data_IF_108969639569
#
_entry.id   IF_108969639569
#
_cell.length_a   1.000
_cell.length_b   1.000
_cell.length_c   1.000
_cell.angle_alpha   90.00
_cell.angle_beta   90.00
_cell.angle_gamma   90.00
#
_symmetry.space_group_name_H-M   'P 1'
#
loop_
_entity.id
_entity.type
_entity.pdbx_description
1 polymer ?
#
# COMPACT_ATOMS: atom_id res chain seq x y z
N UNK A 1 -0.39 -2.77 -22.78
CA UNK A 1 -1.06 -0.93 -22.95
C UNK A 1 -2.60 -1.30 -23.07
N UNK A 2 -3.12 -2.56 -23.37
CA UNK A 2 -4.21 -3.09 -22.80
C UNK A 2 -4.95 -3.16 -21.03
N UNK A 3 -3.82 -3.28 -20.35
CA UNK A 3 -3.53 -3.18 -19.04
C UNK A 3 -3.67 -1.48 -18.42
N UNK A 4 -3.11 -0.65 -18.87
CA UNK A 4 -3.12 0.49 -18.32
C UNK A 4 -4.29 1.37 -18.75
N UNK A 5 -4.81 1.41 -20.38
CA UNK A 5 -6.12 1.49 -20.64
C UNK A 5 -7.06 1.17 -19.70
N UNK A 6 -7.34 0.04 -19.41
CA UNK A 6 -8.08 -0.65 -18.59
C UNK A 6 -8.18 -0.29 -16.83
N UNK A 7 -7.02 -0.15 -16.34
CA UNK A 7 -6.71 0.76 -14.94
C UNK A 7 -7.35 2.22 -14.95
N UNK A 8 -6.91 2.78 -16.01
CA UNK A 8 -7.46 4.34 -16.43
C UNK A 8 -8.98 4.55 -16.37
N UNK A 9 -9.42 3.23 -17.21
CA UNK A 9 -11.35 3.42 -17.39
C UNK A 9 -11.87 3.23 -16.25
N UNK A 10 -11.43 2.67 -15.38
CA UNK A 10 -12.04 2.20 -13.63
C UNK A 10 -11.40 3.64 -12.90
N UNK A 11 -11.41 4.26 -13.36
CA UNK A 11 -10.28 4.95 -12.41
C UNK A 11 -9.10 4.78 -11.34
N UNK A 12 -8.52 3.80 -11.68
CA UNK A 12 -7.51 3.14 -10.70
C UNK A 12 -6.44 4.12 -11.46
N UNK A 13 -5.58 5.08 -9.97
CA UNK A 13 -4.15 5.75 -10.05
C UNK A 13 -2.90 4.76 -9.96
N UNK A 14 -2.23 4.62 -10.68
CA UNK A 14 -0.95 3.27 -10.63
C UNK A 14 -0.41 3.88 -10.17
N UNK A 15 0.62 3.52 -9.42
CA UNK A 15 1.80 4.48 -8.41
C UNK A 15 3.31 2.88 -8.44
N UNK A 16 3.98 3.27 -8.91
CA UNK A 16 5.35 2.33 -8.50
C UNK A 16 6.21 3.54 -7.99
N UNK A 17 6.73 2.41 -6.72
CA UNK A 17 7.30 2.90 -5.47
C UNK A 17 9.02 2.06 -5.40
N UNK A 18 10.14 2.46 -5.11
CA UNK A 18 11.00 2.00 -4.79
C UNK A 18 12.17 2.57 -5.63
N UNK A 19 13.23 1.45 -5.78
CA UNK A 19 14.62 1.92 -6.72
C UNK A 19 14.18 1.96 -7.95
N UNK A 20 13.39 2.59 -9.18
CA UNK A 20 13.63 2.43 -10.48
C UNK A 20 14.69 2.86 -11.21
N UNK A 21 16.15 3.53 -10.79
CA UNK A 21 17.28 3.82 -11.23
C UNK A 21 17.74 2.74 -11.73
N UNK A 22 17.49 1.52 -11.09
CA UNK A 22 18.17 0.43 -11.67
C UNK A 22 17.20 -0.52 -12.89
N UNK A 23 16.48 0.13 -13.58
CA UNK A 23 15.68 -0.11 -14.63
C UNK A 23 15.85 0.46 -16.00
N UNK A 24 15.81 -0.86 -16.89
CA UNK A 24 16.39 0.06 -18.52
C UNK A 24 15.66 1.10 -18.89
N UNK A 25 15.82 1.65 -19.77
CA UNK A 25 15.18 3.06 -20.24
C UNK A 25 13.88 2.85 -20.51
N UNK A 26 13.44 1.59 -21.27
CA UNK A 26 11.90 1.63 -21.50
C UNK A 26 11.04 1.73 -20.42
N UNK A 27 11.46 0.64 -19.61
CA UNK A 27 10.57 0.39 -18.64
C UNK A 27 10.19 1.96 -17.74
N UNK A 28 11.45 2.57 -17.72
CA UNK A 28 11.43 3.74 -16.58
C UNK A 28 10.28 4.40 -17.38
N UNK A 29 10.51 4.48 -18.36
CA UNK A 29 9.33 5.34 -19.65
C UNK A 29 8.05 4.91 -19.54
N UNK A 30 7.72 3.76 -19.65
CA UNK A 30 6.29 2.62 -19.40
C UNK A 30 5.97 3.32 -18.19
N UNK A 31 7.06 3.29 -16.98
CA UNK A 31 6.07 4.23 -15.59
C UNK A 31 5.68 5.69 -15.55
N UNK A 32 6.48 6.35 -16.23
CA UNK A 32 6.35 7.64 -16.25
C UNK A 32 5.20 8.40 -17.34
N UNK A 33 5.06 6.87 -18.12
CA UNK A 33 3.81 6.95 -19.44
C UNK A 33 2.06 6.44 -18.30
N UNK A 34 2.51 5.55 -17.65
CA UNK A 34 1.39 5.01 -16.56
C UNK A 34 1.02 6.06 -15.43
N UNK A 35 2.27 6.69 -15.12
CA UNK A 35 1.30 7.61 -13.59
C UNK A 35 1.11 9.00 -14.50
N UNK A 36 2.00 9.27 -15.42
CA UNK A 36 0.83 10.55 -16.16
C UNK A 36 -0.66 10.19 -16.95
N UNK A 37 -0.86 9.16 -17.16
CA UNK A 37 -1.91 8.67 -17.93
C UNK A 37 -2.88 8.88 -16.77
N UNK A 38 -2.59 7.80 -15.55
CA UNK A 38 -3.41 7.91 -14.28
C UNK A 38 -3.78 8.94 -12.74
N UNK A 39 -2.88 10.19 -13.44
CA UNK A 39 -2.50 10.91 -12.12
C UNK A 39 -4.03 11.55 -11.78
N UNK A 40 -5.01 11.32 -12.91
CA UNK A 40 -6.33 12.43 -12.12
C UNK A 40 -7.20 11.47 -11.21
N UNK A 41 -6.65 10.08 -11.44
CA UNK A 41 -7.81 9.54 -10.80
C UNK A 41 -7.70 9.44 -9.37
N UNK A 42 -8.72 9.06 -8.82
CA UNK A 42 -9.34 9.32 -7.29
C UNK A 42 -9.78 7.83 -6.51
N UNK A 43 -10.68 6.90 -7.84
CA UNK A 43 -11.29 5.90 -7.30
C UNK A 43 -10.71 4.88 -6.18
N UNK A 44 -9.09 4.51 -7.09
CA UNK A 44 -8.34 3.57 -6.12
C UNK A 44 -7.32 3.79 -6.49
N UNK A 45 -6.31 3.39 -5.29
CA UNK A 45 -4.49 3.65 -5.94
C UNK A 45 -4.20 1.73 -5.31
N UNK A 46 -3.72 1.95 -6.62
CA UNK A 46 -2.79 0.62 -6.58
C UNK A 46 -1.07 0.86 -6.40
N UNK A 47 -0.38 0.89 -5.56
CA UNK A 47 0.85 0.74 -5.17
C UNK A 47 1.69 -0.67 -5.09
N UNK A 48 2.13 -0.39 -6.74
CA UNK A 48 3.44 -1.51 -7.04
C UNK A 48 4.86 -1.11 -6.59
N UNK A 49 5.58 -1.77 -5.41
CA UNK A 49 6.66 -1.68 -5.09
C UNK A 49 7.80 -2.74 -5.84
N UNK A 50 8.80 -2.11 -6.30
CA UNK A 50 9.69 -2.16 -7.29
C UNK A 50 11.08 -2.32 -6.91
N UNK A 51 12.02 -2.98 -6.79
CA UNK A 51 13.03 -2.72 -5.96
C UNK A 51 13.19 -1.83 -4.70
N UNK A 52 12.36 -2.58 -4.17
CA UNK A 52 12.06 -1.74 -3.12
C UNK A 52 12.67 -2.09 -1.54
N UNK A 53 12.62 -1.39 -0.70
CA UNK A 53 12.82 -1.96 0.88
C UNK A 53 12.73 -0.58 1.76
N UNK A 54 12.02 -0.74 2.51
CA UNK A 54 12.14 -0.38 4.25
C UNK A 54 13.19 0.95 4.32
N UNK A 55 13.96 -0.15 4.73
CA UNK A 55 15.29 0.61 5.48
C UNK A 55 16.15 1.71 4.29
N UNK A 56 16.00 1.32 2.71
CA UNK A 56 16.14 2.19 1.62
C UNK A 56 15.37 3.40 1.58
N UNK A 57 14.05 3.03 1.67
CA UNK A 57 12.80 4.11 1.91
C UNK A 57 13.37 5.34 3.26
N UNK A 58 13.42 4.86 4.00
CA UNK A 58 13.54 5.79 5.23
C UNK A 58 14.81 6.54 5.19
N UNK A 59 16.11 5.75 4.21
CA UNK A 59 17.12 6.81 4.06
C UNK A 59 17.03 8.02 2.91
N UNK A 60 16.32 7.11 1.93
CA UNK A 60 15.96 8.22 1.00
C UNK A 60 14.43 9.66 1.69
N UNK A 61 13.85 8.85 2.33
CA UNK A 61 12.98 9.83 2.99
C UNK A 61 13.77 11.05 3.75
N UNK A 62 14.93 10.58 4.57
CA UNK A 62 15.88 11.68 4.93
C UNK A 62 16.22 12.55 3.86
N UNK A 63 16.97 11.98 2.86
CA UNK A 63 17.54 12.62 2.20
C UNK A 63 17.06 13.81 1.19
N UNK A 64 15.52 13.23 1.40
CA UNK A 64 14.63 13.79 0.07
C UNK A 64 14.34 15.47 1.58
N UNK A 65 13.93 15.56 2.56
CA UNK A 65 14.28 16.43 3.64
C UNK A 65 14.95 17.25 3.34
N UNK A 66 16.34 16.86 4.12
CA UNK A 66 17.57 17.58 3.66
C UNK A 66 18.08 18.28 2.57
N UNK A 67 17.86 17.80 1.77
CA UNK A 67 17.65 18.69 -0.05
C UNK A 67 16.72 19.68 0.32
N UNK A 68 15.59 19.31 0.50
CA UNK A 68 14.62 20.59 0.40
C UNK A 68 14.86 21.41 1.92
N UNK A 69 15.65 21.26 2.32
CA UNK A 69 15.65 21.76 3.72
C UNK A 69 17.46 21.93 4.40
N UNK A 70 18.24 22.25 3.18
CA UNK A 70 19.85 22.07 3.52
C UNK A 70 20.69 23.05 4.37
N UNK A 71 19.60 24.05 5.05
CA UNK A 71 20.39 24.71 6.22
C UNK A 71 19.45 25.11 7.90
N UNK A 72 18.70 23.47 7.23
CA UNK A 72 18.17 22.98 8.59
C UNK A 72 18.82 21.66 9.22
N UNK A 73 19.13 21.52 10.48
CA UNK A 73 20.00 20.37 11.63
C UNK A 73 18.74 19.46 10.93
N UNK A 74 19.85 18.26 11.27
CA UNK A 74 18.79 17.17 11.30
C UNK A 74 17.83 16.81 12.60
N UNK A 75 18.49 17.53 13.40
CA UNK A 75 17.76 17.29 15.20
C UNK A 75 15.91 17.53 14.99
N UNK A 76 15.74 18.61 13.68
CA UNK A 76 14.55 19.28 13.35
C UNK A 76 13.40 18.69 13.13
N UNK A 77 13.91 17.27 12.40
CA UNK A 77 13.13 16.07 11.42
C UNK A 77 12.77 15.32 12.45
N UNK A 78 11.43 15.34 12.65
CA UNK A 78 10.23 14.70 13.50
C UNK A 78 9.77 13.59 12.54
N UNK A 79 9.56 12.74 13.49
CA UNK A 79 8.65 11.65 13.04
C UNK A 79 7.67 11.73 11.39
N UNK A 80 6.68 12.92 12.02
CA UNK A 80 5.65 13.15 11.09
C UNK A 80 6.04 13.72 9.58
N UNK A 81 7.19 14.33 10.00
CA UNK A 81 7.52 14.84 8.97
C UNK A 81 8.77 13.84 8.09
N UNK A 82 9.18 12.91 8.71
CA UNK A 82 9.84 11.96 8.19
C UNK A 82 8.67 11.23 7.09
N UNK A 83 7.64 10.98 8.07
CA UNK A 83 6.56 10.57 7.49
C UNK A 83 5.99 10.80 5.76
N UNK A 84 5.49 11.87 5.63
CA UNK A 84 5.64 12.60 4.30
C UNK A 84 6.23 12.65 3.58
N UNK A 85 7.97 12.28 3.77
CA UNK A 85 8.56 12.24 3.02
C UNK A 85 9.11 10.70 2.36
N UNK A 86 8.29 9.55 2.63
CA UNK A 86 8.37 8.14 2.40
C UNK A 86 8.02 8.03 1.30
N UNK A 87 7.97 7.37 -0.03
CA UNK A 87 7.48 6.75 -0.83
C UNK A 87 6.10 6.69 -0.84
N UNK A 88 5.32 6.63 0.22
CA UNK A 88 3.93 6.28 0.39
C UNK A 88 3.27 7.53 1.53
N UNK A 89 4.37 8.39 1.40
CA UNK A 89 4.07 9.84 2.54
C UNK A 89 2.37 10.82 2.10
N UNK A 90 2.03 10.29 1.15
CA UNK A 90 0.83 10.94 0.81
C UNK A 90 -0.58 10.40 1.02
N UNK A 91 -0.20 8.93 1.30
CA UNK A 91 -0.87 7.77 1.55
C UNK A 91 -1.39 7.65 2.66
N UNK A 92 -2.43 6.76 3.18
CA UNK A 92 -2.60 6.57 4.71
C UNK A 92 -1.80 5.32 5.19
N UNK A 93 -1.55 5.05 6.37
CA UNK A 93 -0.70 3.91 6.93
C UNK A 93 -1.48 2.74 6.70
N UNK A 94 -0.72 1.49 5.83
CA UNK A 94 -1.60 0.57 5.70
C UNK A 94 -2.11 -0.27 6.92
N UNK A 95 -3.61 -0.31 7.35
CA UNK A 95 -4.51 -1.02 8.27
C UNK A 95 -4.00 -2.71 7.99
N UNK A 96 -4.06 -3.58 7.06
CA UNK A 96 -3.98 -4.51 6.92
C UNK A 96 -2.58 -5.21 6.05
N UNK A 97 -1.57 -5.89 6.33
CA UNK A 97 -0.96 -6.63 5.50
C UNK A 97 -1.10 -8.27 5.37
N UNK A 98 -1.41 -8.99 4.36
CA UNK A 98 -1.81 -10.15 3.94
C UNK A 98 -0.31 -10.55 3.10
N UNK A 99 0.60 -11.27 3.92
CA UNK A 99 1.59 -11.83 3.45
C UNK A 99 1.10 -13.46 3.00
N UNK A 100 1.36 -14.04 1.95
CA UNK A 100 1.29 -15.30 1.24
C UNK A 100 2.34 -16.29 1.72
N UNK A 101 1.90 -17.42 1.18
CA UNK A 101 3.51 -18.52 0.75
C UNK A 101 3.76 -19.29 2.65
N UNK A 102 3.16 -18.55 3.47
CA UNK A 102 3.48 -19.44 4.81
C UNK A 102 4.74 -19.03 5.47
N UNK A 103 5.41 -17.95 4.74
CA UNK A 103 6.13 -17.11 5.90
C UNK A 103 6.28 -16.02 6.58
N UNK A 104 6.45 -15.90 8.12
CA UNK A 104 5.89 -15.17 9.04
C UNK A 104 6.99 -14.12 9.49
N UNK A 105 7.19 -13.05 8.44
CA UNK A 105 8.12 -12.24 8.43
C UNK A 105 7.99 -10.93 7.72
N UNK A 106 8.44 -10.00 7.87
CA UNK A 106 8.47 -8.58 7.10
C UNK A 106 9.07 -8.16 5.96
N UNK A 107 10.44 -8.95 6.09
CA UNK A 107 11.55 -9.00 4.77
C UNK A 107 11.48 -7.23 4.55
N UNK A 108 12.09 -6.65 5.42
CA UNK A 108 12.30 -5.38 4.83
C UNK A 108 11.01 -4.69 4.23
N UNK A 109 9.34 -5.14 4.28
CA UNK A 109 8.76 -4.10 3.25
C UNK A 109 8.43 -3.15 4.78
N UNK A 110 8.10 -1.84 3.88
CA UNK A 110 7.02 -1.30 4.32
C UNK A 110 7.33 -0.55 5.91
N UNK A 111 8.59 -1.14 6.33
CA UNK A 111 9.08 -0.68 7.89
C UNK A 111 8.50 -0.07 8.63
N UNK A 112 8.52 1.46 8.29
CA UNK A 112 8.05 2.74 8.82
C UNK A 112 6.23 2.45 9.18
N UNK A 113 6.03 2.34 8.12
CA UNK A 113 4.16 2.15 7.93
C UNK A 113 3.02 1.13 8.28
N UNK A 114 4.15 0.61 8.64
CA UNK A 114 3.53 -0.94 9.44
C UNK A 114 3.47 -0.70 10.98
N UNK A 115 3.97 0.04 11.40
CA UNK A 115 4.05 0.39 13.04
C UNK A 115 3.04 -0.31 13.86
N UNK A 116 1.60 -0.03 12.96
CA UNK A 116 0.26 -0.19 13.54
C UNK A 116 -0.24 -1.53 12.96
N UNK A 117 0.13 -1.36 11.67
CA UNK A 117 -0.69 -2.77 11.19
C UNK A 117 -0.99 -4.06 11.28
N UNK A 118 -2.45 -4.55 11.67
CA UNK A 118 -2.51 -5.77 11.56
C UNK A 118 -2.18 -6.51 10.44
N UNK A 119 -1.84 -8.13 10.89
CA UNK A 119 -0.35 -8.97 9.77
C UNK A 119 -1.01 -10.07 9.80
N UNK A 120 -1.74 -10.66 8.46
CA UNK A 120 -2.54 -11.71 8.13
C UNK A 120 -1.78 -12.53 7.19
N UNK A 121 -1.17 -14.06 7.93
CA UNK A 121 -0.19 -14.69 7.19
C UNK A 121 -1.28 -15.89 6.90
N UNK A 122 -0.99 -16.05 5.58
CA UNK A 122 -1.43 -17.57 4.87
C UNK A 122 -0.19 -18.36 4.47
N UNK A 123 -0.86 -19.53 4.30
CA UNK A 123 0.38 -20.47 3.97
C UNK A 123 -0.21 -20.71 2.42
N UNK A 124 -0.99 -19.44 1.93
CA UNK A 124 -1.37 -20.17 0.36
C UNK A 124 -0.33 -19.54 -0.31
N UNK A 125 -0.05 -20.07 -1.73
CA UNK A 125 0.79 -19.38 -2.74
C UNK A 125 0.31 -18.29 -3.15
N UNK A 126 0.84 -16.95 -3.62
CA UNK A 126 0.09 -16.08 -4.15
C UNK A 126 -0.52 -16.26 -5.49
N UNK A 127 0.01 -17.17 -6.87
CA UNK A 127 -0.71 -17.59 -7.60
C UNK A 127 -2.11 -18.48 -7.55
N UNK A 128 -2.51 -18.79 -6.44
CA UNK A 128 -3.66 -19.87 -5.84
C UNK A 128 -4.20 -18.62 -4.77
N UNK A 129 -3.99 -17.75 -4.64
CA UNK A 129 -4.35 -17.26 -3.02
C UNK A 129 -5.60 -16.05 -4.27
N UNK A 130 -6.73 -16.69 -4.10
CA UNK A 130 -8.08 -15.68 -5.10
C UNK A 130 -9.07 -15.22 -3.53
N UNK A 131 -10.21 -15.45 -4.46
CA UNK A 131 -10.96 -14.48 -3.76
C UNK A 131 -11.42 -14.69 -2.32
N UNK A 132 -11.72 -16.12 -2.25
CA UNK A 132 -11.94 -16.54 -0.37
C UNK A 132 -11.29 -16.42 0.36
N UNK A 133 -9.82 -16.82 0.17
CA UNK A 133 -8.64 -16.46 0.82
C UNK A 133 -8.46 -14.84 1.04
N UNK A 134 -8.76 -14.09 0.16
CA UNK A 134 -8.79 -12.41 0.68
C UNK A 134 -10.06 -12.34 1.44
N UNK A 135 -11.43 -12.86 1.03
CA UNK A 135 -12.78 -12.69 2.49
C UNK A 135 -12.03 -13.37 3.07
N UNK A 136 -11.53 -14.51 3.96
CA UNK A 136 -11.54 -14.89 5.08
C UNK A 136 -10.08 -13.98 5.56
N UNK A 137 -9.04 -13.26 4.78
CA UNK A 137 -8.18 -12.02 5.40
C UNK A 137 -9.03 -11.35 6.02
N UNK A 138 -9.99 -10.03 5.40
CA UNK A 138 -10.89 -9.41 5.90
C UNK A 138 -11.78 -9.58 6.93
N UNK A 139 -12.47 -10.75 6.73
CA UNK A 139 -13.11 -11.29 8.48
C UNK A 139 -12.29 -11.69 9.67
N UNK A 140 -11.08 -12.06 9.06
CA UNK A 140 -9.99 -12.06 10.09
C UNK A 140 -9.78 -10.83 10.81
N UNK A 141 -9.78 -9.41 9.84
CA UNK A 141 -9.07 -8.24 10.28
C UNK A 141 -10.40 -7.81 10.82
N UNK A 142 -11.59 -8.09 10.41
CA UNK A 142 -12.62 -7.12 11.19
C UNK A 142 -13.21 -7.49 12.26
N UNK A 143 -12.78 -8.64 12.75
CA UNK A 143 -12.81 -8.77 14.61
C UNK A 143 -11.50 -8.82 14.88
N UNK A 144 -10.60 -7.91 14.12
CA UNK A 144 -9.61 -7.37 15.36
C UNK A 144 -9.69 -6.00 16.21
N UNK A 145 -9.23 -5.99 17.42
CA UNK A 145 -10.05 -4.86 18.19
C UNK A 145 -8.03 -3.81 18.02
N UNK A 146 -8.48 -2.73 17.43
CA UNK A 146 -7.06 -1.98 17.20
C UNK A 146 -7.03 -1.03 18.53
N UNK A 147 -5.72 -1.36 19.14
CA UNK A 147 -5.95 -1.00 20.64
C UNK A 147 -4.97 0.40 20.08
N UNK A 148 -4.12 1.08 19.44
CA UNK A 148 -3.17 1.55 19.29
C UNK A 148 -2.42 2.13 20.90
N UNK A 149 -1.98 1.12 21.36
CA UNK A 149 -1.58 1.25 22.36
C UNK A 149 -2.66 1.48 23.84
N UNK A 150 -3.72 1.47 23.48
CA UNK A 150 -3.94 2.06 24.62
C UNK A 150 -4.71 0.86 25.55
N UNK A 151 -4.68 0.77 26.98
CA UNK A 151 -4.85 -0.28 27.86
C UNK A 151 -6.77 -0.57 27.42
N UNK A 152 -6.98 -2.21 28.00
CA UNK A 152 -8.35 -2.62 27.70
C UNK A 152 -9.39 -1.47 28.25
N UNK A 153 -10.49 -0.86 27.41
CA UNK A 153 -11.46 -0.14 27.83
C UNK A 153 -11.36 1.06 27.72
N UNK A 154 -10.23 1.64 27.03
CA UNK A 154 -10.14 3.20 26.33
C UNK A 154 -10.50 2.73 24.96
N UNK A 155 -10.75 2.12 24.09
CA UNK A 155 -10.70 2.38 21.93
C UNK A 155 -11.96 2.31 22.26
N UNK A 156 -11.95 3.78 21.38
CA UNK A 156 -13.08 4.78 20.51
C UNK A 156 -13.75 3.50 19.61
N UNK A 157 -14.80 3.22 19.40
CA UNK A 157 -15.23 1.95 18.13
C UNK A 157 -14.60 2.36 16.71
N UNK A 158 -13.94 1.75 16.07
CA UNK A 158 -13.51 1.49 14.67
C UNK A 158 -15.09 1.85 14.12
N UNK A 159 -14.57 3.06 13.06
CA UNK A 159 -15.46 3.26 11.92
C UNK A 159 -15.77 2.10 11.06
N UNK A 160 -17.08 1.55 11.57
CA UNK A 160 -17.54 0.43 10.65
C UNK A 160 -17.51 0.91 9.18
N UNK A 161 -17.93 1.77 8.85
CA UNK A 161 -18.01 2.37 7.45
C UNK A 161 -16.77 2.76 6.22
N UNK A 162 -16.10 2.49 7.15
CA UNK A 162 -14.41 2.10 6.63
C UNK A 162 -14.20 1.01 5.77
N UNK A 163 -14.11 0.20 7.15
CA UNK A 163 -14.24 -1.12 6.69
C UNK A 163 -15.11 -2.00 5.64
N UNK A 164 -16.26 -1.60 5.89
CA UNK A 164 -17.95 -1.83 4.89
C UNK A 164 -17.43 -1.18 3.22
N UNK A 165 -16.99 0.11 3.54
CA UNK A 165 -16.40 0.93 2.10
C UNK A 165 -15.45 -0.02 1.17
N UNK A 166 -14.47 -0.44 2.11
CA UNK A 166 -13.51 -1.27 1.73
C UNK A 166 -13.85 -2.63 1.00
N UNK A 167 -14.74 -3.41 1.61
CA UNK A 167 -15.49 -4.45 1.45
C UNK A 167 -15.99 -4.19 -0.18
N UNK A 168 -17.12 -3.35 0.11
CA UNK A 168 -17.89 -3.01 -1.13
C UNK A 168 -17.46 -2.70 -2.74
N UNK A 169 -16.07 -1.93 -2.55
CA UNK A 169 -15.18 -1.96 -3.66
C UNK A 169 -14.56 -3.02 -4.00
N UNK A 170 -13.63 -3.94 -3.31
CA UNK A 170 -13.56 -5.54 -3.37
C UNK A 170 -14.45 -6.25 -3.95
N UNK A 171 -15.71 -6.44 -3.59
CA UNK A 171 -16.62 -7.06 -4.23
C UNK A 171 -17.87 -6.98 -5.99
N UNK A 172 -17.24 -5.66 -5.60
CA UNK A 172 -17.17 -4.55 -7.22
C UNK A 172 -16.84 -5.29 -8.35
N UNK A 173 -14.94 -5.06 -7.85
CA UNK A 173 -14.23 -5.56 -9.21
C UNK A 173 -14.56 -6.88 -9.60
N UNK A 174 -14.64 -7.87 -8.23
CA UNK A 174 -14.67 -9.17 -8.03
C UNK A 174 -15.90 -9.59 -9.52
N UNK A 175 -16.84 -9.28 -8.62
CA UNK A 175 -17.84 -9.35 -10.10
C UNK A 175 -18.24 -8.86 -11.14
N UNK A 176 -17.06 -8.59 -11.49
CA UNK A 176 -17.11 -7.98 -12.88
C UNK A 176 -16.26 -8.94 -13.86
N UNK A 177 -15.15 -9.48 -13.31
CA UNK A 177 -14.35 -10.57 -13.59
C UNK A 177 -15.49 -12.34 -14.06
N UNK A 178 -16.14 -12.28 -12.73
CA UNK A 178 -16.79 -13.91 -13.39
C UNK A 178 -17.91 -13.73 -14.56
N UNK A 179 -18.69 -12.88 -14.91
CA UNK A 179 -19.42 -12.17 -16.12
C UNK A 179 -18.16 -11.92 -17.04
N UNK A 180 -17.39 -12.38 -17.16
CA UNK A 180 -16.74 -11.95 -18.22
C UNK A 180 -15.99 -13.06 -18.96
N UNK A 181 -15.47 -14.30 -17.83
CA UNK A 181 -16.02 -15.55 -18.01
C UNK A 181 -16.60 -16.69 -18.64
N UNK A 182 -17.77 -15.97 -18.18
CA UNK A 182 -18.88 -16.98 -19.04
C UNK A 182 -19.63 -16.42 -20.39
#
# INVERSE_FOLDING_TARGET
DVYKRQLHAEGVQLRIIGDTTQLDAPLRKMIDDVHALTAGNTRFTLCIAVNYGGRWDILQAMRRWQAANPNRPVSELDEATLSRHLSTGDLPEPDLLIRTGGEIRISNFLLWQMAYTEMYFSDVLFPTFGTAELHAAFEWFGHRERRFGAAAGQSGAIDTATAQAGLAAGEHILQKDTQRSA
#
